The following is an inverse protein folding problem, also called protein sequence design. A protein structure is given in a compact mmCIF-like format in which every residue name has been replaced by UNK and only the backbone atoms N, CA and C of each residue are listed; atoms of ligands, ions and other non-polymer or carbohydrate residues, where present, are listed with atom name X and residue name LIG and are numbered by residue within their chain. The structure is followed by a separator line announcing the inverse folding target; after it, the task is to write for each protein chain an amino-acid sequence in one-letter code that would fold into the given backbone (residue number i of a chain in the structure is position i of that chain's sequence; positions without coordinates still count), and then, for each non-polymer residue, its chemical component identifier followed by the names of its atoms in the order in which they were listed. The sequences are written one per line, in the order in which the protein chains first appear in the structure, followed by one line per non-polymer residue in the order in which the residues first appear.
data_IF_959795418184
#
_entry.id   IF_959795418184
#
_cell.length_a   1.000
_cell.length_b   1.000
_cell.length_c   1.000
_cell.angle_alpha   90.00
_cell.angle_beta   90.00
_cell.angle_gamma   90.00
#
_symmetry.space_group_name_H-M   'P 1'
#
loop_
_entity.id
_entity.type
_entity.pdbx_description
1 polymer ?
#
# COMPACT_ATOMS: atom_id res chain seq x y z
N UNK A 1 9.03 41.11 29.19
CA UNK A 1 10.39 39.66 29.00
C UNK A 1 11.23 40.01 27.92
N UNK A 2 12.32 39.48 27.85
CA UNK A 2 13.63 39.83 26.99
C UNK A 2 13.05 39.09 25.59
N UNK A 3 13.58 39.85 25.02
CA UNK A 3 13.45 39.06 23.12
C UNK A 3 13.41 37.61 22.77
N UNK A 4 14.42 37.72 23.89
CA UNK A 4 15.40 35.88 23.34
C UNK A 4 14.30 35.34 24.07
N UNK A 5 13.92 35.27 25.44
CA UNK A 5 12.57 34.39 26.04
C UNK A 5 11.40 34.71 25.19
N UNK A 6 11.28 35.39 23.95
CA UNK A 6 10.07 35.53 23.23
C UNK A 6 10.40 34.30 22.15
N UNK A 7 11.43 34.56 21.81
CA UNK A 7 11.63 33.82 20.81
C UNK A 7 12.06 32.35 20.62
N UNK A 8 12.33 31.68 22.37
CA UNK A 8 12.83 30.85 22.70
C UNK A 8 11.33 29.96 22.01
N UNK A 9 10.02 30.83 23.55
CA UNK A 9 8.55 30.26 23.36
C UNK A 9 8.12 30.23 22.58
N UNK A 10 8.46 31.34 21.02
CA UNK A 10 7.88 31.08 19.78
C UNK A 10 8.34 29.86 19.10
N UNK A 11 9.36 29.31 19.05
CA UNK A 11 10.23 28.26 18.31
C UNK A 11 9.71 26.55 19.41
N UNK A 12 9.59 26.88 20.65
CA UNK A 12 9.32 25.60 21.28
C UNK A 12 7.48 25.58 20.78
N UNK A 13 6.60 26.57 20.85
CA UNK A 13 5.23 26.40 20.20
C UNK A 13 5.36 26.13 19.03
N UNK A 14 6.35 26.41 18.42
CA UNK A 14 6.17 25.97 16.59
C UNK A 14 7.03 24.77 16.63
N UNK A 15 7.73 23.80 16.94
CA UNK A 15 7.75 22.76 17.36
C UNK A 15 6.50 21.85 17.67
N UNK A 16 6.15 22.02 18.48
CA UNK A 16 4.97 21.55 19.49
C UNK A 16 4.10 21.14 18.38
N UNK A 17 3.58 22.61 18.11
CA UNK A 17 2.17 22.31 16.97
C UNK A 17 3.15 21.54 15.70
N UNK A 18 4.10 21.65 14.92
CA UNK A 18 4.48 20.89 13.66
C UNK A 18 4.57 19.28 14.41
N UNK A 19 4.90 18.75 15.16
CA UNK A 19 4.95 17.68 16.26
C UNK A 19 4.13 17.07 15.97
N UNK A 20 2.60 17.95 16.27
CA UNK A 20 1.59 17.56 16.90
C UNK A 20 0.90 17.15 15.20
N UNK A 21 1.06 17.97 14.31
CA UNK A 21 0.24 18.20 12.64
C UNK A 21 1.20 16.83 12.29
N UNK A 22 2.27 16.69 12.21
CA UNK A 22 2.80 15.56 11.65
C UNK A 22 2.27 14.19 12.76
N UNK A 23 2.17 14.09 14.02
CA UNK A 23 1.58 12.95 14.61
C UNK A 23 0.41 12.48 14.12
N UNK A 24 -1.03 14.05 13.90
CA UNK A 24 -2.42 13.75 13.38
C UNK A 24 -2.24 12.67 11.93
N UNK A 25 -1.46 13.39 11.27
CA UNK A 25 -1.22 13.26 9.78
C UNK A 25 -0.55 11.73 9.60
N UNK A 26 0.59 11.01 10.99
CA UNK A 26 0.91 9.66 10.70
C UNK A 26 -0.21 8.53 11.37
N UNK A 27 -0.80 9.11 12.47
CA UNK A 27 -1.83 8.75 12.67
C UNK A 27 -3.25 8.41 11.36
N UNK A 28 -3.46 9.39 10.78
CA UNK A 28 -4.74 9.21 9.91
C UNK A 28 -4.42 8.69 8.65
N UNK A 29 -3.22 8.36 8.17
CA UNK A 29 -2.66 8.57 6.75
C UNK A 29 -2.09 6.57 7.76
N UNK A 30 -2.30 5.75 8.35
CA UNK A 30 -2.17 4.50 8.30
C UNK A 30 -3.26 3.89 7.80
N UNK A 31 -2.98 2.52 7.38
CA UNK A 31 -3.89 2.34 6.27
C UNK A 31 -4.83 0.95 6.82
N UNK A 32 -5.95 0.98 6.22
CA UNK A 32 -7.01 0.47 6.91
C UNK A 32 -6.64 -0.92 6.87
N UNK A 33 -6.73 -2.29 7.83
CA UNK A 33 -6.38 -3.14 7.82
C UNK A 33 -7.09 -4.13 6.53
N UNK A 34 -6.72 -5.03 6.06
CA UNK A 34 -7.88 -6.11 5.64
C UNK A 34 -8.54 -7.26 6.50
N UNK A 35 -9.61 -7.39 6.76
CA UNK A 35 -10.66 -8.36 6.92
C UNK A 35 -10.08 -9.73 7.29
N UNK A 36 -10.14 -10.69 8.12
CA UNK A 36 -10.35 -12.22 7.73
C UNK A 36 -10.29 -13.05 6.75
N UNK A 37 -11.89 -12.44 5.98
CA UNK A 37 -12.28 -12.88 4.87
C UNK A 37 -11.30 -12.95 3.90
N UNK A 38 -10.61 -11.55 3.76
CA UNK A 38 -9.80 -11.26 2.62
C UNK A 38 -8.27 -12.43 2.83
N UNK A 39 -7.84 -13.47 3.59
CA UNK A 39 -7.11 -14.43 3.78
C UNK A 39 -7.89 -15.45 3.58
N UNK A 40 -9.29 -15.68 3.87
CA UNK A 40 -10.01 -16.91 3.59
C UNK A 40 -9.75 -17.16 1.73
N UNK A 41 -10.29 -16.09 1.23
CA UNK A 41 -10.07 -15.81 -0.32
C UNK A 41 -8.78 -16.32 -0.89
N UNK A 42 -7.44 -16.36 0.03
CA UNK A 42 -6.11 -16.56 -0.62
C UNK A 42 -5.77 -18.33 -0.28
N UNK A 43 -6.77 -18.19 0.34
CA UNK A 43 -6.37 -20.30 0.55
C UNK A 43 -6.89 -21.07 -0.49
N UNK A 44 -6.60 -21.07 -1.55
CA UNK A 44 -6.39 -21.63 -2.61
C UNK A 44 -5.27 -22.18 -3.25
N UNK A 45 -5.78 -23.47 -3.57
CA UNK A 45 -4.28 -24.61 -3.83
C UNK A 45 -3.80 -24.17 -5.46
N UNK A 46 -4.77 -23.45 -5.96
CA UNK A 46 -4.53 -22.66 -7.71
C UNK A 46 -3.09 -21.43 -7.23
N UNK A 47 -3.26 -20.75 -6.29
CA UNK A 47 -3.12 -19.30 -6.10
C UNK A 47 -2.06 -19.57 -5.32
N UNK A 48 -0.85 -19.03 -6.08
CA UNK A 48 0.64 -19.00 -4.62
C UNK A 48 0.84 -17.39 -4.14
N UNK A 49 0.99 -17.10 -3.59
CA UNK A 49 1.13 -15.26 -2.53
C UNK A 49 2.40 -15.37 -2.50
N UNK A 50 3.19 -14.34 -3.37
CA UNK A 50 4.55 -13.97 -3.54
C UNK A 50 4.88 -12.47 -3.18
N UNK A 51 5.77 -12.29 -1.91
CA UNK A 51 5.92 -10.73 -1.88
C UNK A 51 6.52 -10.08 -2.10
N UNK A 52 7.13 -8.62 -2.86
CA UNK A 52 8.25 -8.44 -3.72
C UNK A 52 8.35 -7.15 -3.31
N UNK A 53 8.88 -6.01 -4.15
CA UNK A 53 9.55 -5.17 -3.06
C UNK A 53 8.13 -3.90 -3.88
N UNK A 54 7.58 -4.32 -4.88
CA UNK A 54 6.43 -3.24 -5.34
C UNK A 54 5.11 -3.82 -4.76
N UNK A 55 4.89 -5.00 -3.74
CA UNK A 55 3.48 -5.46 -3.87
C UNK A 55 3.31 -6.76 -3.20
N UNK A 56 2.16 -7.52 -3.51
CA UNK A 56 1.98 -8.66 -3.37
C UNK A 56 1.63 -9.51 -4.26
N UNK A 57 1.87 -10.53 -5.32
CA UNK A 57 1.50 -11.00 -6.40
C UNK A 57 0.39 -12.34 -5.67
N UNK A 58 -0.70 -12.66 -6.67
CA UNK A 58 -1.25 -13.63 -6.77
C UNK A 58 -0.30 -14.20 -8.32
N UNK A 59 0.19 -15.43 -8.24
CA UNK A 59 0.78 -15.91 -9.35
C UNK A 59 -0.31 -17.51 -9.98
N UNK A 60 -0.64 -17.03 -10.51
CA UNK A 60 -1.30 -18.60 -10.82
C UNK A 60 0.00 -19.19 -11.53
N UNK A 61 -0.43 -20.29 -12.09
CA UNK A 61 0.53 -21.77 -12.62
C UNK A 61 1.25 -21.32 -14.07
N UNK A 62 0.27 -20.84 -14.93
CA UNK A 62 0.86 -20.66 -16.19
C UNK A 62 0.13 -18.86 -16.44
N UNK A 63 1.07 -17.57 -15.72
CA UNK A 63 0.77 -16.31 -16.41
C UNK A 63 0.80 -15.78 -17.65
N UNK A 64 -0.64 -15.32 -18.26
CA UNK A 64 -0.70 -14.88 -19.84
C UNK A 64 -0.69 -13.64 -20.31
N UNK A 65 -1.08 -12.61 -18.55
CA UNK A 65 -0.69 -11.32 -18.95
C UNK A 65 -0.27 -10.89 -17.19
N UNK A 66 -0.04 -9.68 -17.07
CA UNK A 66 0.07 -8.89 -15.85
C UNK A 66 -1.26 -8.26 -15.49
N UNK A 67 -1.74 -7.71 -14.36
CA UNK A 67 -2.77 -6.69 -14.04
C UNK A 67 -2.01 -6.30 -12.80
N UNK A 68 -1.74 -4.93 -12.83
CA UNK A 68 -1.14 -3.91 -11.56
C UNK A 68 -2.63 -3.45 -11.28
N UNK A 69 -2.55 -4.00 -9.87
CA UNK A 69 -4.38 -3.20 -9.15
C UNK A 69 -3.59 -2.07 -7.86
N UNK A 70 -3.78 -0.64 -7.89
CA UNK A 70 -3.37 -0.02 -7.13
C UNK A 70 -4.99 -0.01 -6.10
N UNK A 71 -4.69 -0.23 -4.91
CA UNK A 71 -5.72 -0.29 -3.68
C UNK A 71 -6.42 0.98 -3.58
N UNK A 72 -7.34 0.80 -3.05
CA UNK A 72 -8.15 2.72 -2.95
C UNK A 72 -7.14 3.26 -1.68
N UNK A 73 -7.36 4.02 -1.70
CA UNK A 73 -6.82 4.77 -0.55
C UNK A 73 -6.90 4.76 0.59
N UNK A 74 -5.41 4.41 0.98
CA UNK A 74 -4.84 3.87 2.47
C UNK A 74 -5.77 2.29 3.15
N UNK A 75 -6.53 1.42 1.64
CA UNK A 75 -6.60 0.66 1.91
C UNK A 75 -5.45 -0.66 2.07
N UNK A 76 -5.37 -1.49 3.20
CA UNK A 76 -4.52 -2.82 2.60
C UNK A 76 -4.36 -3.61 1.42
N UNK A 77 -3.45 -3.68 0.93
CA UNK A 77 -3.90 -4.97 -0.38
C UNK A 77 -4.49 -5.81 -0.35
N UNK A 78 -4.47 -6.35 0.55
CA UNK A 78 -4.97 -7.58 1.04
C UNK A 78 -6.35 -7.78 0.74
N UNK A 79 -6.91 -6.78 1.13
CA UNK A 79 -8.47 -6.49 1.04
C UNK A 79 -8.82 -6.62 -0.16
N UNK A 80 -8.14 -6.37 -1.26
CA UNK A 80 -9.00 -6.69 -2.84
C UNK A 80 -8.66 -8.17 -3.10
N UNK A 81 -8.31 -9.30 -2.18
CA UNK A 81 -7.80 -10.68 -2.45
C UNK A 81 -9.42 -11.66 -3.08
N UNK A 82 -10.64 -11.20 -2.15
CA UNK A 82 -11.58 -11.79 -2.62
C UNK A 82 -12.17 -11.26 -4.08
N UNK A 83 -12.13 -10.42 -4.21
CA UNK A 83 -12.55 -9.91 -5.85
C UNK A 83 -11.05 -10.35 -6.92
N UNK A 84 -10.30 -10.19 -6.14
CA UNK A 84 -9.08 -10.65 -7.39
C UNK A 84 -8.37 -12.16 -7.46
N UNK A 85 -8.64 -12.66 -6.45
CA UNK A 85 -8.51 -13.72 -6.90
C UNK A 85 -9.01 -15.11 -7.83
N UNK A 86 -10.19 -14.59 -7.97
CA UNK A 86 -10.84 -15.00 -9.69
C UNK A 86 -9.94 -14.80 -10.82
N UNK A 87 -9.58 -13.70 -11.01
CA UNK A 87 -8.67 -12.88 -11.54
C UNK A 87 -7.41 -13.72 -12.02
N UNK A 88 -6.35 -14.03 -10.84
CA UNK A 88 -5.52 -15.07 -10.93
C UNK A 88 -5.77 -16.06 -11.20
N UNK A 89 -7.01 -16.41 -10.83
CA UNK A 89 -7.36 -18.55 -11.31
C UNK A 89 -7.52 -18.12 -12.68
N UNK A 90 -8.04 -17.20 -13.41
CA UNK A 90 -8.25 -16.99 -14.73
C UNK A 90 -6.74 -17.07 -15.38
N UNK A 91 -5.51 -17.12 -14.90
CA UNK A 91 -4.83 -17.08 -15.52
C UNK A 91 -3.80 -15.88 -15.58
N UNK A 92 -4.03 -14.46 -14.61
CA UNK A 92 -3.51 -13.41 -15.17
C UNK A 92 -2.27 -13.14 -13.24
N UNK A 93 -1.37 -12.87 -13.56
CA UNK A 93 -0.58 -12.47 -12.83
C UNK A 93 -1.12 -11.32 -12.36
N UNK A 94 -1.41 -11.47 -10.57
CA UNK A 94 -1.95 -10.32 -10.74
C UNK A 94 -1.43 -9.24 -9.44
N UNK A 95 -0.88 -8.14 -9.32
CA UNK A 95 -0.17 -7.61 -8.43
C UNK A 95 -0.91 -6.75 -7.52
N UNK A 96 -1.31 -6.80 -6.63
CA UNK A 96 -1.96 -6.11 -5.33
C UNK A 96 -0.64 -4.86 -4.97
N UNK A 97 -0.62 -4.11 -5.06
CA UNK A 97 0.50 -2.77 -5.53
C UNK A 97 0.69 -2.49 -4.18
N UNK A 98 1.83 -2.18 -3.95
CA UNK A 98 1.76 -1.45 -2.01
C UNK A 98 2.68 -0.07 -2.45
N UNK A 99 1.81 1.16 -1.66
CA UNK A 99 2.72 1.77 -1.58
C UNK A 99 2.43 2.78 -0.68
N UNK A 100 3.22 3.63 -0.27
CA UNK A 100 3.43 4.84 0.57
C UNK A 100 1.62 5.21 1.41
N UNK A 101 1.57 4.91 2.89
CA UNK A 101 0.81 5.09 3.09
C UNK A 101 -0.54 4.56 2.54
N UNK A 102 -0.89 3.39 1.68
CA UNK A 102 -1.76 3.52 0.59
C UNK A 102 -2.28 4.42 -0.54
N UNK A 103 -1.52 5.25 -0.62
CA UNK A 103 -1.86 6.50 -1.76
C UNK A 103 -1.37 6.28 -2.98
N UNK A 104 -1.96 5.47 -4.26
CA UNK A 104 -1.80 5.44 -5.54
C UNK A 104 -0.63 6.60 -6.01
N UNK A 105 -1.07 8.12 -5.91
CA UNK A 105 -0.24 9.47 -6.38
C UNK A 105 0.89 9.52 -5.42
N UNK A 106 1.29 8.73 -4.39
CA UNK A 106 2.58 8.70 -3.96
C UNK A 106 3.76 7.76 -4.39
N UNK A 107 3.67 6.80 -5.03
CA UNK A 107 3.85 5.54 -5.45
C UNK A 107 3.55 5.62 -7.38
N UNK A 108 3.15 6.42 -8.13
CA UNK A 108 2.64 6.64 -9.43
C UNK A 108 3.39 5.80 -9.88
N UNK A 109 4.96 4.76 -10.32
CA UNK A 109 5.75 4.51 -10.98
C UNK A 109 5.85 2.99 -10.04
N UNK A 110 4.63 2.68 -9.39
CA UNK A 110 4.68 1.40 -8.87
C UNK A 110 4.33 0.64 -9.57
N UNK A 111 3.21 0.52 -10.59
CA UNK A 111 3.14 -0.40 -11.37
C UNK A 111 3.99 -0.58 -12.69
N UNK A 112 4.94 0.02 -13.00
CA UNK A 112 6.08 0.04 -14.36
C UNK A 112 7.42 -0.81 -13.45
N UNK A 113 7.67 -0.65 -11.96
CA UNK A 113 8.06 -1.29 -11.12
C UNK A 113 8.09 -2.87 -11.28
N UNK A 114 6.62 -3.06 -11.05
CA UNK A 114 5.95 -4.43 -11.65
C UNK A 114 6.14 -5.27 -12.90
N UNK A 115 5.81 -4.06 -14.23
CA UNK A 115 5.69 -4.43 -15.16
C UNK A 115 7.42 -4.95 -15.37
N UNK A 116 8.49 -4.04 -15.12
CA UNK A 116 9.95 -4.25 -15.22
C UNK A 116 10.49 -5.90 -14.78
N UNK A 117 9.96 -6.31 -13.73
CA UNK A 117 10.07 -7.67 -13.08
C UNK A 117 9.39 -8.58 -13.87
N UNK A 118 8.21 -8.08 -15.09
CA UNK A 118 7.66 -9.61 -15.47
C UNK A 118 7.61 -8.94 -17.03
N UNK A 119 8.46 -8.83 -17.72
CA UNK A 119 8.68 -8.02 -19.16
C UNK A 119 7.68 -8.87 -20.29
N UNK A 120 7.13 -10.31 -19.73
CA UNK A 120 6.63 -10.87 -20.77
C UNK A 120 5.13 -11.17 -20.57
#
# INVERSE_FOLDING_TARGET
MSAKKLLFLFLAAALLLGGAVVGVAFYFLRPLKAERAALEALARPSLTLREAPYGLELVPKAPKALLAFYPGARVEPLAYAPALAPVAEAGYLVVLLKVPSGIALLGKERALEAQAAHPN
#
